data_IF_236608511077
#
_entry.id   IF_236608511077
#
_cell.length_a   1.000
_cell.length_b   1.000
_cell.length_c   1.000
_cell.angle_alpha   90.00
_cell.angle_beta   90.00
_cell.angle_gamma   90.00
#
_symmetry.space_group_name_H-M   'P 1'
#
loop_
_entity.id
_entity.type
_entity.pdbx_description
1 polymer ?
#
# COMPACT_ATOMS: atom_id res chain seq x y z
N UNK A 1 25.32 -29.15 -8.18
CA UNK A 1 24.75 -29.41 -6.87
C UNK A 1 24.89 -27.55 -5.84
N UNK A 2 23.86 -26.88 -5.89
CA UNK A 2 23.70 -25.77 -4.96
C UNK A 2 22.03 -25.41 -5.02
N UNK A 3 20.71 -26.57 -4.57
CA UNK A 3 19.61 -25.99 -4.45
C UNK A 3 18.98 -26.31 -3.04
N UNK A 4 19.79 -26.04 -1.94
CA UNK A 4 19.22 -26.18 -0.77
C UNK A 4 19.22 -24.99 0.53
N UNK A 5 19.47 -23.45 0.10
CA UNK A 5 19.75 -22.28 0.49
C UNK A 5 18.27 -21.75 0.86
N UNK A 6 17.81 -21.81 0.04
CA UNK A 6 16.41 -20.93 0.15
C UNK A 6 14.77 -21.29 0.25
N UNK A 7 14.95 -22.68 1.09
CA UNK A 7 13.83 -23.11 1.62
C UNK A 7 14.42 -23.36 3.19
N UNK A 8 15.38 -23.33 3.52
CA UNK A 8 15.67 -22.54 5.56
C UNK A 8 15.75 -21.34 5.62
N UNK A 9 15.56 -19.97 4.60
CA UNK A 9 15.11 -18.64 5.13
C UNK A 9 14.12 -18.79 4.84
N UNK A 10 13.45 -18.98 3.95
CA UNK A 10 11.59 -18.95 4.12
C UNK A 10 11.34 -20.10 5.04
N UNK A 11 11.67 -21.20 5.91
CA UNK A 11 11.65 -21.57 6.98
C UNK A 11 11.82 -20.95 8.13
N UNK A 12 13.00 -20.32 7.80
CA UNK A 12 13.00 -19.25 9.36
C UNK A 12 12.60 -17.78 9.25
N UNK A 13 11.80 -17.61 8.35
CA UNK A 13 11.23 -16.34 8.12
C UNK A 13 9.57 -16.73 8.86
N UNK A 14 9.34 -18.13 8.22
CA UNK A 14 8.01 -18.51 8.62
C UNK A 14 8.00 -18.62 11.07
N UNK A 15 9.01 -19.39 10.70
CA UNK A 15 9.42 -19.84 12.16
C UNK A 15 9.70 -18.57 13.33
N UNK A 16 10.28 -17.59 12.39
CA UNK A 16 10.24 -16.23 13.45
C UNK A 16 9.00 -15.59 13.69
N UNK A 17 8.35 -15.21 12.27
CA UNK A 17 6.53 -15.00 12.56
C UNK A 17 6.04 -15.60 13.16
N UNK A 18 6.34 -17.24 13.48
CA UNK A 18 5.26 -18.17 14.81
C UNK A 18 5.81 -17.59 16.13
N UNK A 19 7.56 -17.35 15.97
CA UNK A 19 7.76 -17.47 17.40
C UNK A 19 7.26 -15.79 17.89
N UNK A 20 7.36 -14.67 17.07
CA UNK A 20 6.72 -13.80 17.53
C UNK A 20 5.63 -13.54 17.62
N UNK A 21 4.68 -14.01 17.08
CA UNK A 21 3.25 -14.58 17.84
C UNK A 21 2.97 -15.15 18.86
N UNK A 22 3.72 -16.20 19.14
CA UNK A 22 3.74 -16.78 20.24
C UNK A 22 4.23 -16.08 21.85
N UNK A 23 5.30 -15.01 21.41
CA UNK A 23 6.12 -13.83 22.36
C UNK A 23 4.92 -13.09 23.01
N UNK A 24 4.13 -12.97 21.73
CA UNK A 24 2.80 -11.04 22.20
C UNK A 24 1.75 -12.46 23.14
N UNK A 25 1.42 -13.67 22.90
CA UNK A 25 0.70 -14.20 23.42
C UNK A 25 0.81 -14.50 24.53
N UNK A 26 2.53 -14.63 25.27
CA UNK A 26 3.13 -14.98 26.53
C UNK A 26 3.18 -13.65 27.40
N UNK A 27 3.10 -12.47 26.65
CA UNK A 27 2.74 -10.95 27.48
C UNK A 27 1.79 -10.51 28.10
N UNK A 28 0.59 -10.95 27.39
CA UNK A 28 -1.06 -10.73 27.57
C UNK A 28 -1.20 -11.89 29.03
N UNK A 29 0.03 -13.03 28.85
CA UNK A 29 -0.65 -14.14 29.90
C UNK A 29 0.05 -13.91 30.68
N UNK A 30 1.35 -13.19 31.37
CA UNK A 30 1.77 -12.55 32.39
C UNK A 30 2.08 -11.05 33.31
N UNK A 31 0.54 -11.22 33.20
CA UNK A 31 -0.05 -10.24 34.58
C UNK A 31 -0.67 -11.21 35.59
N UNK A 32 0.31 -10.85 36.89
CA UNK A 32 0.02 -11.45 37.99
C UNK A 32 -1.09 -11.09 38.62
N UNK A 33 -1.58 -12.25 39.44
CA UNK A 33 -2.40 -12.77 40.69
C UNK A 33 -2.31 -11.14 41.84
N UNK A 34 -2.44 -10.35 41.18
CA UNK A 34 -3.09 -9.24 42.36
C UNK A 34 -3.97 -8.65 42.07
N UNK A 35 -5.04 -8.51 43.15
CA UNK A 35 -6.34 -8.44 42.72
C UNK A 35 -6.22 -6.88 43.10
N UNK A 36 -6.88 -6.81 41.26
CA UNK A 36 -7.17 -5.59 40.57
C UNK A 36 -8.36 -5.61 41.05
N UNK A 37 -9.33 -4.29 41.79
CA UNK A 37 -10.40 -3.83 41.96
C UNK A 37 -10.79 -3.79 40.49
N UNK A 38 -12.01 -4.72 40.31
CA UNK A 38 -12.20 -4.71 38.39
C UNK A 38 -13.25 -3.14 38.57
N UNK A 39 -12.08 -1.85 38.17
CA UNK A 39 -13.37 -0.89 38.18
C UNK A 39 -14.24 -0.99 37.06
N UNK A 40 -15.67 -0.86 37.39
CA UNK A 40 -16.21 -1.24 36.20
C UNK A 40 -16.77 -0.58 35.26
N UNK A 41 -16.79 -1.30 34.51
CA UNK A 41 -16.38 -0.93 32.96
C UNK A 41 -17.42 0.47 32.59
N UNK A 42 -17.00 1.48 32.08
CA UNK A 42 -18.27 2.76 31.64
C UNK A 42 -18.26 2.01 30.79
N UNK A 43 -19.54 2.09 30.78
CA UNK A 43 -20.73 1.95 29.25
C UNK A 43 -21.16 3.20 28.36
N UNK A 44 -20.42 3.58 27.98
CA UNK A 44 -20.81 4.75 27.02
C UNK A 44 -22.01 4.67 25.82
N UNK A 45 -23.40 5.13 25.83
CA UNK A 45 -24.25 5.65 24.81
C UNK A 45 -24.07 6.24 24.02
N UNK A 46 -23.08 5.84 22.89
CA UNK A 46 -23.33 6.21 21.35
C UNK A 46 -24.23 6.70 20.70
N UNK A 47 -25.43 6.15 21.17
CA UNK A 47 -26.78 6.65 19.86
C UNK A 47 -26.07 5.95 18.34
N UNK A 48 -25.89 4.74 17.89
CA UNK A 48 -25.63 4.06 17.09
C UNK A 48 -26.32 4.35 15.62
N UNK A 49 -28.08 4.32 16.26
CA UNK A 49 -28.49 4.46 14.85
C UNK A 49 -28.73 5.37 14.54
N UNK A 50 -28.81 6.54 15.37
CA UNK A 50 -28.53 8.15 14.89
C UNK A 50 -27.13 8.77 14.32
N UNK A 51 -26.25 7.88 14.55
CA UNK A 51 -24.77 8.36 13.85
C UNK A 51 -24.57 7.68 12.12
N UNK A 52 -25.78 6.06 12.21
CA UNK A 52 -26.23 5.63 10.99
C UNK A 52 -26.91 6.54 10.49
N UNK A 53 -28.10 6.69 10.70
CA UNK A 53 -28.72 7.85 9.82
C UNK A 53 -28.41 8.73 9.66
N UNK A 54 -27.39 9.74 10.18
CA UNK A 54 -26.04 10.68 9.72
C UNK A 54 -25.51 10.50 8.88
N UNK A 55 -24.88 9.14 8.70
CA UNK A 55 -23.42 8.58 7.83
C UNK A 55 -24.37 8.71 6.71
N UNK A 56 -25.92 7.91 6.54
CA UNK A 56 -26.55 7.69 5.43
C UNK A 56 -26.71 9.00 4.88
N UNK A 57 -27.83 9.62 5.75
CA UNK A 57 -27.94 11.18 4.96
C UNK A 57 -27.06 12.02 4.50
N UNK A 58 -25.52 11.79 4.91
CA UNK A 58 -24.75 12.74 4.74
C UNK A 58 -24.48 12.04 3.33
N UNK A 59 -24.15 10.98 2.63
CA UNK A 59 -23.22 10.09 1.71
C UNK A 59 -24.01 9.72 1.41
N UNK A 60 -25.22 8.57 1.32
CA UNK A 60 -25.75 7.64 0.77
C UNK A 60 -27.56 7.58 0.68
N UNK A 61 -27.94 8.45 0.71
CA UNK A 61 -29.29 9.22 0.42
C UNK A 61 -29.22 9.33 -1.23
N UNK A 62 -30.26 9.39 -1.51
CA UNK A 62 -30.60 9.81 -2.97
C UNK A 62 -30.63 11.09 -2.99
N UNK A 63 -30.81 12.30 -2.08
CA UNK A 63 -29.98 13.61 -2.20
C UNK A 63 -29.08 13.71 -1.19
N UNK A 64 -27.91 13.38 -0.98
CA UNK A 64 -27.57 13.47 0.49
C UNK A 64 -26.78 15.23 0.20
N UNK A 65 -26.42 15.24 1.83
CA UNK A 65 -25.88 16.48 2.23
C UNK A 65 -24.69 16.76 1.63
N UNK A 66 -23.24 15.90 1.27
CA UNK A 66 -22.42 15.87 1.02
C UNK A 66 -22.69 15.68 -1.07
N UNK A 67 -22.01 16.23 -2.07
CA UNK A 67 -21.97 16.00 -3.09
C UNK A 67 -21.03 15.33 -3.78
N UNK A 68 -20.69 14.46 -4.67
CA UNK A 68 -19.97 13.41 -4.94
C UNK A 68 -18.53 13.71 -4.47
N UNK A 69 -17.85 15.06 -4.93
CA UNK A 69 -17.02 15.30 -4.92
C UNK A 69 -16.10 15.28 -3.42
N UNK A 70 -17.13 15.87 -2.39
CA UNK A 70 -17.19 15.55 -1.33
C UNK A 70 -17.01 14.33 -0.87
N UNK A 71 -17.58 13.41 -1.18
CA UNK A 71 -17.69 12.11 -1.18
C UNK A 71 -15.96 11.63 -1.23
N UNK A 72 -16.09 11.47 -2.42
CA UNK A 72 -14.46 11.33 -2.92
C UNK A 72 -13.41 11.61 -2.37
N UNK A 73 -12.91 13.34 -2.21
CA UNK A 73 -11.98 13.95 -1.11
C UNK A 73 -12.51 13.45 0.02
N UNK A 74 -13.57 12.68 0.38
CA UNK A 74 -13.11 12.19 2.04
C UNK A 74 -13.03 10.70 2.14
N UNK A 75 -13.44 9.65 1.24
CA UNK A 75 -13.36 8.32 1.09
C UNK A 75 -11.87 7.74 0.17
N UNK A 76 -12.23 9.19 -0.53
CA UNK A 76 -10.49 8.93 -1.54
C UNK A 76 -10.77 8.22 -2.85
N UNK A 77 -12.11 7.12 -2.79
CA UNK A 77 -12.89 6.47 -4.15
C UNK A 77 -14.07 6.98 -4.03
N UNK A 78 -14.72 6.15 -5.71
CA UNK A 78 -15.85 7.13 -5.95
C UNK A 78 -17.18 6.45 -4.98
N UNK A 79 -18.01 7.07 -5.43
CA UNK A 79 -19.22 6.23 -4.66
C UNK A 79 -19.77 4.98 -4.64
N UNK A 80 -19.73 4.78 -6.37
CA UNK A 80 -19.52 3.74 -7.20
C UNK A 80 -18.96 2.19 -6.69
N UNK A 81 -17.79 2.92 -6.15
CA UNK A 81 -16.37 1.83 -6.22
C UNK A 81 -16.62 1.69 -4.27
N UNK A 82 -16.70 2.42 -3.68
CA UNK A 82 -17.78 2.46 -2.03
C UNK A 82 -18.72 1.04 -2.02
N UNK A 83 -19.31 1.78 -2.88
CA UNK A 83 -20.49 0.40 -3.02
C UNK A 83 -20.34 -1.13 -3.41
N UNK A 84 -19.95 -0.61 -4.33
CA UNK A 84 -18.99 -2.24 -5.13
C UNK A 84 -18.01 -3.30 -3.59
N UNK A 85 -17.29 -2.42 -3.17
CA UNK A 85 -16.30 -2.81 -1.91
C UNK A 85 -17.34 -2.91 -0.48
N UNK A 86 -18.08 -2.32 -0.11
CA UNK A 86 -18.97 -2.66 0.90
C UNK A 86 -20.12 -3.74 0.66
N UNK A 87 -20.47 -4.23 -0.38
CA UNK A 87 -21.09 -5.04 -0.91
C UNK A 87 -20.55 -6.68 -0.98
N UNK A 88 -19.33 -6.71 -1.72
CA UNK A 88 -18.52 -7.52 -1.34
C UNK A 88 -17.53 -8.46 -0.30
N UNK A 89 -17.31 -7.06 0.55
CA UNK A 89 -17.39 -6.57 1.72
C UNK A 89 -18.26 -7.63 3.04
N UNK A 90 -19.22 -7.30 2.77
CA UNK A 90 -20.77 -7.62 3.63
C UNK A 90 -20.85 -9.03 3.32
N UNK A 91 -21.32 -9.70 2.07
CA UNK A 91 -21.44 -11.09 2.34
C UNK A 91 -20.20 -11.63 1.99
N UNK A 92 -18.91 -11.25 2.22
CA UNK A 92 -18.00 -12.38 2.44
C UNK A 92 -17.72 -12.51 3.65
N UNK A 93 -17.68 -11.25 4.87
CA UNK A 93 -17.21 -11.20 6.03
C UNK A 93 -18.91 -11.25 7.44
N UNK A 94 -19.26 -12.61 7.88
CA UNK A 94 -20.08 -12.02 8.47
C UNK A 94 -20.08 -11.12 9.54
N UNK A 95 -18.97 -10.84 9.99
CA UNK A 95 -18.41 -9.75 11.22
C UNK A 95 -19.58 -8.32 10.67
N UNK A 96 -19.99 -7.67 9.47
CA UNK A 96 -19.76 -6.43 8.88
C UNK A 96 -21.85 -6.80 8.91
N UNK A 97 -22.06 -7.72 8.32
CA UNK A 97 -23.64 -8.18 8.76
C UNK A 97 -24.06 -7.21 10.25
N UNK A 98 -24.79 -6.61 10.20
CA UNK A 98 -25.66 -5.95 11.54
C UNK A 98 -26.60 -6.56 11.74
N UNK A 99 -26.24 -7.08 13.42
CA UNK A 99 -27.13 -8.00 14.50
C UNK A 99 -26.98 -7.76 15.49
N UNK A 100 -28.83 -8.13 16.09
CA UNK A 100 -28.76 -7.40 17.04
C UNK A 100 -27.95 -8.16 18.21
N UNK A 101 -27.81 -7.74 19.39
CA UNK A 101 -27.14 -8.40 20.90
C UNK A 101 -28.03 -9.49 21.75
N UNK A 102 -27.67 -10.19 22.51
CA UNK A 102 -28.49 -10.61 23.27
C UNK A 102 -29.85 -9.87 24.07
N UNK A 103 -29.74 -8.41 24.07
CA UNK A 103 -30.85 -7.49 24.76
C UNK A 103 -31.80 -7.16 23.81
N UNK A 104 -31.50 -8.00 21.84
CA UNK A 104 -32.33 -7.26 21.61
C UNK A 104 -32.16 -6.09 20.61
N UNK A 105 -31.35 -5.35 20.91
CA UNK A 105 -30.47 -3.91 20.75
C UNK A 105 -29.67 -3.96 19.24
N UNK A 106 -30.13 -3.32 18.49
CA UNK A 106 -29.21 -3.44 17.18
C UNK A 106 -27.80 -2.90 17.03
N UNK A 107 -27.21 -3.45 16.69
CA UNK A 107 -25.40 -3.17 16.63
C UNK A 107 -25.17 -2.53 15.67
N UNK A 108 -24.09 -1.70 15.12
CA UNK A 108 -23.35 -0.86 14.07
C UNK A 108 -23.73 -1.72 13.06
N UNK A 109 -24.02 -0.76 12.11
CA UNK A 109 -24.33 -1.19 10.55
C UNK A 109 -23.06 -1.64 9.68
N UNK A 110 -23.04 -2.13 8.90
CA UNK A 110 -22.37 -1.95 7.67
C UNK A 110 -21.13 -1.13 7.35
N UNK A 111 -22.35 0.07 7.27
CA UNK A 111 -21.75 1.30 6.52
C UNK A 111 -20.86 1.99 7.39
N UNK A 112 -21.31 1.48 9.12
CA UNK A 112 -20.86 2.20 9.63
C UNK A 112 -19.33 1.72 10.00
N UNK A 113 -19.14 0.40 10.03
CA UNK A 113 -18.05 -0.26 10.06
C UNK A 113 -16.95 -0.46 9.20
N UNK A 114 -17.31 -0.26 7.67
CA UNK A 114 -16.65 -0.29 7.03
C UNK A 114 -16.51 1.55 6.47
N UNK A 115 -17.15 2.52 6.93
CA UNK A 115 -16.18 3.90 7.11
C UNK A 115 -15.50 4.18 7.88
N UNK A 116 -15.55 3.53 9.11
CA UNK A 116 -14.68 3.75 9.90
C UNK A 116 -13.13 2.96 9.62
N UNK A 117 -13.38 1.83 9.10
CA UNK A 117 -12.49 1.30 8.06
C UNK A 117 -11.13 2.30 6.99
N UNK A 118 -12.28 2.59 6.46
CA UNK A 118 -11.77 3.37 5.15
C UNK A 118 -11.15 4.79 5.36
N UNK A 119 -12.19 5.64 6.75
CA UNK A 119 -11.46 6.98 7.16
C UNK A 119 -10.00 6.72 7.71
N UNK A 120 -9.64 5.79 8.76
CA UNK A 120 -8.78 5.32 9.12
C UNK A 120 -7.42 4.95 8.04
N UNK A 121 -7.77 4.20 7.06
CA UNK A 121 -7.01 4.38 5.68
C UNK A 121 -6.66 5.38 4.95
N UNK A 122 -7.71 6.54 4.76
CA UNK A 122 -7.56 7.24 4.09
C UNK A 122 -6.65 8.56 4.44
N UNK A 123 -7.14 8.61 5.95
CA UNK A 123 -6.70 9.53 6.82
C UNK A 123 -5.57 9.38 7.58
N UNK A 124 -4.94 8.18 7.93
CA UNK A 124 -4.29 7.69 8.69
C UNK A 124 -4.83 8.17 10.52
N UNK A 125 -5.94 8.15 10.46
CA UNK A 125 -6.57 8.78 11.69
C UNK A 125 -6.51 7.72 12.52
N UNK A 126 -6.41 8.04 13.80
CA UNK A 126 -6.58 7.13 15.14
C UNK A 126 -7.91 6.67 14.91
N UNK A 127 -8.23 5.17 15.62
CA UNK A 127 -9.29 5.25 16.08
C UNK A 127 -10.67 5.77 16.41
N UNK A 128 -9.74 6.31 17.67
CA UNK A 128 -10.63 7.33 18.52
C UNK A 128 -11.25 8.97 17.83
N UNK A 129 -10.64 9.25 16.97
CA UNK A 129 -10.73 9.93 15.66
C UNK A 129 -12.16 10.12 15.05
N UNK A 130 -12.34 8.40 14.89
CA UNK A 130 -13.60 8.38 14.24
C UNK A 130 -14.43 7.99 15.06
N UNK A 131 -14.67 7.92 16.38
CA UNK A 131 -15.87 7.74 16.99
C UNK A 131 -16.67 8.56 17.23
N UNK A 132 -15.90 10.30 16.87
CA UNK A 132 -16.67 11.31 17.13
C UNK A 132 -18.31 11.70 16.37
N UNK A 133 -17.74 11.27 14.81
CA UNK A 133 -18.25 10.94 13.83
C UNK A 133 -19.17 9.43 13.57
N UNK A 134 -18.02 8.80 13.50
CA UNK A 134 -18.57 7.51 13.03
C UNK A 134 -20.04 6.43 14.00
N UNK A 135 -19.53 7.15 15.51
CA UNK A 135 -20.42 6.93 16.82
C UNK A 135 -19.83 5.00 16.72
N UNK A 136 -18.61 5.04 16.62
CA UNK A 136 -18.23 3.21 16.58
C UNK A 136 -16.59 3.36 18.01
N UNK A 137 -16.89 2.30 18.99
CA UNK A 137 -15.62 2.58 19.84
C UNK A 137 -14.23 2.17 18.98
N UNK A 138 -13.26 2.66 19.73
CA UNK A 138 -11.71 2.05 19.33
C UNK A 138 -11.30 0.65 18.94
N UNK A 139 -12.14 0.07 19.80
CA UNK A 139 -11.45 -1.23 19.78
C UNK A 139 -12.45 -2.18 18.82
N UNK A 140 -13.72 -1.90 17.95
CA UNK A 140 -14.34 -2.06 17.24
C UNK A 140 -13.91 -1.48 16.20
N UNK A 141 -13.74 0.05 15.88
CA UNK A 141 -12.78 0.81 15.12
C UNK A 141 -11.49 -0.40 14.31
N UNK A 142 -10.47 -0.50 15.16
CA UNK A 142 -9.64 -1.38 14.74
C UNK A 142 -9.68 -2.70 14.84
N UNK A 143 -10.38 -3.82 14.75
CA UNK A 143 -10.65 -4.67 14.56
C UNK A 143 -11.78 -4.58 13.05
N UNK A 144 -12.74 -3.65 13.13
CA UNK A 144 -13.07 -3.29 11.58
C UNK A 144 -11.97 -3.23 10.42
N UNK A 145 -10.93 -2.86 10.68
CA UNK A 145 -9.68 -2.42 9.80
C UNK A 145 -9.01 -3.22 9.89
N UNK A 146 -8.76 -4.11 10.34
CA UNK A 146 -8.08 -5.71 10.62
C UNK A 146 -8.84 -6.47 9.15
N UNK A 147 -10.49 -6.98 9.65
CA UNK A 147 -11.20 -7.73 9.40
C UNK A 147 -11.35 -6.77 7.47
N UNK A 148 -11.25 -5.77 7.36
CA UNK A 148 -11.74 -5.39 6.12
C UNK A 148 -10.46 -5.40 4.99
N UNK A 149 -9.38 -5.07 5.67
CA UNK A 149 -8.02 -4.80 4.85
C UNK A 149 -8.08 -6.45 4.34
N UNK A 150 -7.92 -7.29 5.30
CA UNK A 150 -7.75 -8.99 4.89
C UNK A 150 -9.51 -9.01 3.42
N UNK A 151 -10.54 -9.39 4.05
CA UNK A 151 -11.51 -9.21 3.01
C UNK A 151 -11.00 -8.37 1.66
N UNK A 152 -10.57 -7.21 1.65
CA UNK A 152 -10.34 -6.58 0.25
C UNK A 152 -8.83 -7.68 -0.47
N UNK A 153 -8.15 -8.35 0.59
CA UNK A 153 -6.89 -8.88 -0.56
C UNK A 153 -7.61 -10.38 -0.72
N UNK A 154 -8.74 -10.91 -0.13
CA UNK A 154 -9.32 -12.28 -0.36
C UNK A 154 -10.17 -12.38 -1.25
N UNK A 155 -11.03 -11.41 -1.88
CA UNK A 155 -11.92 -10.95 -2.50
C UNK A 155 -11.21 -10.35 -4.04
N UNK A 156 -10.84 -8.83 -3.55
CA UNK A 156 -9.67 -8.63 -5.13
C UNK A 156 -8.26 -9.15 -5.27
N UNK A 157 -7.83 -9.29 -3.87
CA UNK A 157 -6.07 -9.81 -4.81
C UNK A 157 -5.79 -10.06 -5.88
N UNK A 158 -6.48 -11.42 -6.65
CA UNK A 158 -6.36 -12.01 -7.73
C UNK A 158 -6.36 -11.41 -8.86
N UNK A 159 -7.33 -10.57 -8.55
CA UNK A 159 -8.15 -9.64 -10.00
C UNK A 159 -6.88 -8.22 -10.18
N UNK A 160 -6.59 -7.12 -8.41
CA UNK A 160 -5.35 -6.29 -8.52
C UNK A 160 -4.25 -6.06 -8.05
N UNK A 161 -4.17 -7.33 -8.05
CA UNK A 161 -2.62 -7.62 -7.66
C UNK A 161 -1.88 -8.97 -7.87
N UNK A 162 -2.03 -9.05 -9.50
CA UNK A 162 -1.50 -10.10 -10.59
C UNK A 162 -0.70 -9.96 -11.45
N UNK A 163 -0.34 -10.51 -12.12
CA UNK A 163 0.86 -10.66 -12.98
C UNK A 163 0.00 -10.21 -14.14
N UNK A 164 0.81 -9.43 -15.31
CA UNK A 164 0.31 -8.88 -16.53
C UNK A 164 -0.34 -9.94 -17.43
N UNK A 165 -1.17 -9.99 -17.92
CA UNK A 165 -2.10 -10.73 -18.63
C UNK A 165 -1.14 -10.66 -20.23
N UNK A 166 -1.74 -11.34 -21.52
CA UNK A 166 -0.54 -10.92 -22.72
C UNK A 166 -1.31 -9.52 -23.10
N UNK A 167 -2.51 -9.41 -23.12
CA UNK A 167 -3.19 -7.81 -23.28
C UNK A 167 -2.43 -6.79 -22.74
N UNK A 168 -2.62 -6.85 -21.30
CA UNK A 168 -1.89 -6.16 -20.73
C UNK A 168 -0.12 -5.88 -21.16
N UNK A 169 0.81 -6.81 -21.49
CA UNK A 169 1.81 -6.73 -21.89
C UNK A 169 2.21 -5.98 -23.39
N UNK A 170 0.54 -6.53 -24.04
CA UNK A 170 0.71 -5.34 -25.84
C UNK A 170 0.51 -4.10 -25.13
N UNK A 171 0.11 -3.84 -24.27
CA UNK A 171 -0.41 -2.19 -23.74
C UNK A 171 0.71 -1.71 -23.07
N UNK A 172 1.75 -2.26 -22.32
CA UNK A 172 2.69 -1.82 -21.88
C UNK A 172 3.81 -1.67 -22.77
N UNK A 173 4.25 -2.82 -24.14
CA UNK A 173 5.21 -2.29 -24.95
C UNK A 173 5.09 -1.31 -25.47
N UNK A 174 3.52 -1.08 -26.01
CA UNK A 174 3.29 -0.17 -26.80
C UNK A 174 3.63 1.19 -26.08
N UNK A 175 3.17 1.44 -25.05
CA UNK A 175 3.29 2.57 -24.06
C UNK A 175 5.13 2.95 -23.96
N UNK A 176 5.53 2.02 -23.94
CA UNK A 176 7.27 1.70 -23.84
C UNK A 176 8.30 2.49 -24.90
N UNK A 177 7.46 1.87 -26.20
CA UNK A 177 7.81 2.39 -27.59
C UNK A 177 7.60 3.48 -27.67
N UNK A 178 6.60 3.87 -27.54
CA UNK A 178 5.76 5.26 -27.71
C UNK A 178 7.05 6.71 -26.70
N UNK A 179 7.45 5.82 -25.51
CA UNK A 179 8.49 6.51 -24.94
C UNK A 179 9.93 6.79 -25.17
N UNK A 180 9.93 5.87 -25.95
CA UNK A 180 11.64 5.35 -26.43
C UNK A 180 12.37 4.19 -25.92
N UNK A 181 11.29 3.40 -25.04
CA UNK A 181 12.33 1.95 -24.73
C UNK A 181 11.30 1.22 -24.78
N UNK A 182 11.22 0.54 -26.19
CA UNK A 182 10.57 -1.06 -26.86
C UNK A 182 11.50 -2.06 -25.63
N UNK A 183 10.13 -2.86 -25.05
CA UNK A 183 10.14 -3.68 -24.35
C UNK A 183 9.90 -3.75 -22.63
N UNK A 184 10.24 -1.92 -22.30
CA UNK A 184 9.58 -1.49 -20.74
C UNK A 184 8.42 -2.49 -20.74
N UNK A 185 8.54 -2.86 -19.38
CA UNK A 185 7.09 -3.33 -18.65
C UNK A 185 6.62 -2.35 -17.65
N UNK A 186 7.74 -1.71 -17.11
CA UNK A 186 7.62 -0.65 -15.94
C UNK A 186 8.84 -0.18 -14.86
N UNK A 187 8.97 0.41 -14.43
CA UNK A 187 9.54 0.52 -13.07
C UNK A 187 9.43 -0.05 -11.85
N UNK A 188 10.74 -0.34 -11.27
CA UNK A 188 11.00 -0.77 -9.49
C UNK A 188 12.24 0.12 -9.23
N UNK A 189 11.14 0.12 -7.88
CA UNK A 189 11.88 1.08 -6.77
C UNK A 189 11.52 0.15 -4.85
N UNK A 190 12.27 0.80 -4.14
CA UNK A 190 11.88 0.37 -2.98
C UNK A 190 11.33 1.49 -2.31
N UNK A 191 10.55 1.45 -1.12
CA UNK A 191 9.78 2.65 -0.48
C UNK A 191 9.97 1.77 0.87
N UNK A 192 10.30 2.30 1.97
CA UNK A 192 10.84 2.44 3.02
C UNK A 192 9.18 3.05 4.19
N UNK A 193 8.48 1.85 4.86
CA UNK A 193 7.67 2.39 5.87
C UNK A 193 8.11 2.63 7.24
N UNK A 194 8.29 3.19 7.80
CA UNK A 194 7.74 3.81 9.52
C UNK A 194 7.66 2.74 9.95
N UNK A 195 8.02 1.99 11.41
CA UNK A 195 7.28 1.05 12.20
C UNK A 195 7.51 1.48 13.43
N UNK A 196 6.38 2.39 13.90
CA UNK A 196 6.48 3.35 15.42
C UNK A 196 6.78 2.25 16.47
N UNK A 197 5.73 1.45 16.34
CA UNK A 197 5.36 0.71 17.44
C UNK A 197 6.19 -1.15 17.12
N UNK A 198 7.39 -0.58 16.76
CA UNK A 198 8.61 -2.03 16.66
C UNK A 198 8.73 -2.40 17.57
N UNK A 199 8.81 -3.90 18.31
CA UNK A 199 9.16 -4.27 19.57
C UNK A 199 10.45 -3.97 19.40
N UNK A 200 11.10 -3.82 21.08
CA UNK A 200 12.01 -3.16 21.20
C UNK A 200 13.34 -4.16 21.07
N UNK A 201 13.03 -5.53 21.36
CA UNK A 201 13.44 -6.70 20.80
C UNK A 201 13.88 -6.51 18.84
N UNK A 202 13.20 -5.77 18.00
CA UNK A 202 13.06 -6.22 16.98
C UNK A 202 13.78 -5.23 16.78
N UNK A 203 14.02 -4.01 16.87
CA UNK A 203 14.42 -2.49 16.69
C UNK A 203 15.95 -2.86 15.85
N UNK A 204 16.63 -2.84 16.30
CA UNK A 204 17.82 -3.11 15.70
C UNK A 204 18.13 -3.79 14.36
N UNK A 205 16.75 -4.74 14.27
CA UNK A 205 16.85 -5.68 12.69
C UNK A 205 16.37 -5.09 11.83
N UNK A 206 15.36 -4.15 12.07
CA UNK A 206 14.27 -2.98 11.07
C UNK A 206 14.95 -1.88 10.90
N UNK A 207 16.06 -1.32 11.93
CA UNK A 207 16.61 0.27 12.01
C UNK A 207 18.03 -0.22 11.12
N UNK A 208 17.73 0.59 9.86
CA UNK A 208 18.61 0.74 8.41
C UNK A 208 19.24 2.15 8.28
N UNK A 209 19.43 2.62 7.51
CA UNK A 209 20.27 4.15 7.28
C UNK A 209 19.17 5.21 7.64
N UNK A 210 18.01 4.37 7.90
CA UNK A 210 16.96 6.28 7.94
C UNK A 210 17.22 6.24 9.75
N UNK A 211 18.14 4.99 10.68
CA UNK A 211 17.73 5.78 12.08
C UNK A 211 16.68 5.18 12.37
N UNK A 212 15.71 4.58 12.07
CA UNK A 212 14.34 4.25 12.48
C UNK A 212 13.62 3.03 12.18
N UNK A 213 13.13 2.15 13.00
CA UNK A 213 12.61 0.79 12.31
C UNK A 213 11.52 0.91 11.50
N UNK A 214 12.24 0.66 10.12
CA UNK A 214 11.37 0.61 8.58
C UNK A 214 11.23 -0.59 8.45
N UNK A 215 9.92 -0.91 7.48
CA UNK A 215 9.75 -2.17 6.77
C UNK A 215 9.39 -1.84 5.01
N UNK A 216 10.11 -2.40 4.56
CA UNK A 216 10.30 -2.15 3.24
C UNK A 216 9.41 -2.74 2.16
N UNK A 217 9.08 -2.14 1.12
CA UNK A 217 7.61 -2.30 0.01
C UNK A 217 8.69 -2.02 -0.92
N UNK A 218 9.04 -3.63 -1.82
CA UNK A 218 9.43 -3.27 -3.48
C UNK A 218 8.33 -3.59 -4.30
N UNK A 219 7.72 -2.64 -5.57
CA UNK A 219 6.97 -2.59 -6.37
C UNK A 219 7.38 -2.45 -7.80
N UNK A 220 6.55 -2.86 -8.15
CA UNK A 220 7.09 -2.50 -9.72
C UNK A 220 5.38 -1.46 -10.17
N UNK A 221 5.61 -0.97 -10.96
CA UNK A 221 4.36 0.21 -11.87
C UNK A 221 5.14 0.77 -12.91
N UNK A 222 3.69 0.71 -13.37
CA UNK A 222 3.68 1.74 -15.15
C UNK A 222 3.24 2.48 -14.99
N UNK A 223 3.35 3.37 -16.33
CA UNK A 223 3.30 4.65 -16.17
C UNK A 223 1.97 5.38 -15.58
N UNK A 224 0.54 4.61 -16.06
CA UNK A 224 -0.50 5.12 -15.25
C UNK A 224 -0.26 5.05 -14.36
N UNK A 225 0.41 4.69 -13.42
CA UNK A 225 0.51 4.18 -11.99
C UNK A 225 -0.04 2.45 -11.68
N UNK A 226 -0.36 1.89 -12.22
CA UNK A 226 -1.24 0.61 -11.98
C UNK A 226 0.62 0.14 -11.40
N UNK A 227 0.42 -0.94 -10.52
CA UNK A 227 0.74 -1.36 -9.63
C UNK A 227 1.06 -3.25 -9.52
N UNK A 228 1.99 -3.62 -10.57
CA UNK A 228 1.99 -4.98 -11.17
C UNK A 228 2.48 -6.04 -9.99
N UNK A 229 3.72 -5.60 -9.09
CA UNK A 229 3.90 -6.16 -8.33
C UNK A 229 4.33 -5.11 -6.97
N UNK A 230 4.08 -6.00 -5.95
CA UNK A 230 4.15 -5.28 -4.59
C UNK A 230 5.02 -6.84 -3.10
N UNK A 231 6.41 -6.74 -3.01
CA UNK A 231 6.51 -7.49 -1.93
C UNK A 231 7.05 -6.53 -0.73
N UNK A 232 6.08 -7.00 0.49
CA UNK A 232 6.29 -5.88 1.02
C UNK A 232 6.87 -7.33 2.90
N UNK A 233 7.56 -6.87 3.82
CA UNK A 233 7.63 -7.35 5.04
C UNK A 233 8.48 -7.42 5.35
N UNK A 234 9.80 -7.17 4.12
CA UNK A 234 11.60 -7.36 4.45
C UNK A 234 11.72 -6.08 5.92
N UNK A 235 12.89 -6.22 6.26
CA UNK A 235 13.43 -5.34 7.53
C UNK A 235 13.94 -4.13 6.48
N UNK A 236 14.36 -2.87 7.61
CA UNK A 236 14.58 -1.85 7.09
C UNK A 236 15.91 -1.81 6.88
N UNK A 237 16.80 -2.54 7.26
CA UNK A 237 18.48 -3.14 7.79
C UNK A 237 18.79 -3.39 6.27
N UNK A 238 17.74 -4.23 5.44
CA UNK A 238 18.04 -4.62 4.00
C UNK A 238 18.36 -3.74 3.37
N UNK A 239 19.18 -3.79 1.86
CA UNK A 239 19.08 -3.14 1.01
C UNK A 239 18.22 -3.57 0.03
N UNK A 240 18.12 -2.72 -1.47
CA UNK A 240 17.21 -3.04 -2.54
C UNK A 240 17.85 -4.53 -3.21
N UNK A 241 18.89 -4.44 -3.07
CA UNK A 241 19.31 -5.93 -3.26
C UNK A 241 19.20 -7.21 -2.70
N UNK A 242 19.67 -6.84 -1.42
CA UNK A 242 19.11 -7.69 -0.63
C UNK A 242 17.13 -8.54 -0.73
N UNK A 243 16.42 -7.19 -1.14
CA UNK A 243 14.92 -7.21 -1.06
C UNK A 243 14.55 -8.01 -2.83
N UNK A 244 15.70 -7.29 -3.46
CA UNK A 244 15.47 -8.28 -5.07
C UNK A 244 15.95 -9.90 -4.96
N UNK A 245 16.95 -9.78 -4.39
CA UNK A 245 17.28 -11.69 -4.07
C UNK A 245 16.47 -12.75 -3.54
N UNK A 246 14.96 -11.43 -3.14
CA UNK A 246 14.18 -12.50 -2.36
C UNK A 246 12.41 -12.19 -2.49
N UNK A 247 12.32 -11.03 -4.28
CA UNK A 247 11.48 -11.21 -4.45
C UNK A 247 10.91 -12.37 -5.57
N UNK A 248 9.86 -12.54 -4.86
CA UNK A 248 9.51 -13.73 -6.05
C UNK A 248 9.14 -13.76 -7.59
N UNK A 249 8.94 -12.26 -7.94
CA UNK A 249 9.29 -11.80 -9.49
C UNK A 249 10.26 -12.50 -9.45
N UNK A 250 11.52 -11.78 -9.17
CA UNK A 250 12.47 -12.08 -10.36
C UNK A 250 13.33 -13.40 -10.12
N UNK A 251 13.08 -13.77 -9.03
CA UNK A 251 12.66 -15.65 -9.07
C UNK A 251 12.41 -16.04 -10.30
N UNK A 252 11.14 -15.65 -10.98
CA UNK A 252 10.05 -16.01 -12.02
C UNK A 252 10.94 -15.81 -13.08
N UNK A 253 11.10 -14.73 -13.13
CA UNK A 253 12.40 -14.17 -13.72
C UNK A 253 13.31 -14.58 -14.68
N UNK A 254 14.37 -15.29 -13.43
CA UNK A 254 15.32 -16.03 -13.43
C UNK A 254 14.94 -17.54 -13.81
N UNK A 255 14.19 -18.01 -13.83
CA UNK A 255 13.85 -18.93 -14.24
C UNK A 255 12.84 -19.76 -15.28
N UNK A 256 12.80 -17.67 -16.33
CA UNK A 256 12.26 -17.60 -17.76
C UNK A 256 10.61 -18.01 -17.73
N UNK A 257 9.76 -18.21 -16.32
CA UNK A 257 8.77 -18.24 -16.39
C UNK A 257 8.05 -16.64 -16.49
N UNK A 258 8.89 -15.49 -17.18
CA UNK A 258 8.39 -14.51 -17.54
C UNK A 258 6.83 -14.40 -18.65
N UNK A 259 6.28 -13.63 -18.73
CA UNK A 259 5.01 -13.49 -19.74
C UNK A 259 6.00 -13.06 -21.25
N UNK A 260 6.03 -14.19 -22.31
CA UNK A 260 6.71 -13.89 -23.08
C UNK A 260 6.59 -12.58 -23.58
N UNK A 261 7.60 -11.57 -24.07
CA UNK A 261 7.41 -10.63 -24.42
C UNK A 261 8.34 -10.28 -26.00
N UNK A 262 7.50 -10.05 -26.68
CA UNK A 262 8.04 -10.39 -28.40
C UNK A 262 8.56 -8.55 -28.77
N UNK A 263 9.52 -8.25 -29.05
CA UNK A 263 9.94 -6.69 -29.44
C UNK A 263 11.38 -6.70 -30.50
N UNK A 264 11.27 -5.95 -31.70
CA UNK A 264 12.63 -6.06 -32.23
C UNK A 264 13.01 -4.09 -31.98
N UNK A 265 14.04 -4.31 -31.93
CA UNK A 265 14.64 -2.98 -31.98
C UNK A 265 16.13 -3.08 -32.67
N UNK A 266 16.19 -1.79 -33.65
CA UNK A 266 17.56 -2.11 -34.77
C UNK A 266 17.67 -3.46 -35.65
N UNK A 267 16.66 -4.20 -35.81
CA UNK A 267 16.36 -5.37 -36.63
C UNK A 267 16.71 -6.71 -35.51
N UNK A 268 16.87 -6.63 -34.60
CA UNK A 268 16.74 -7.66 -33.67
C UNK A 268 15.54 -7.70 -32.98
N UNK A 269 15.55 -9.24 -32.91
CA UNK A 269 14.37 -9.43 -31.64
C UNK A 269 14.85 -10.05 -30.77
N UNK A 270 13.55 -9.60 -29.66
CA UNK A 270 13.78 -9.65 -28.23
C UNK A 270 12.36 -10.09 -28.01
N UNK A 271 12.68 -11.65 -26.62
CA UNK A 271 11.79 -12.61 -26.18
C UNK A 271 11.58 -11.71 -24.93
N UNK A 272 12.11 -11.17 -24.17
CA UNK A 272 12.42 -10.55 -22.50
C UNK A 272 11.53 -9.08 -22.52
N UNK A 273 11.28 -9.20 -21.44
CA UNK A 273 10.39 -7.75 -21.23
C UNK A 273 11.61 -7.04 -20.38
N UNK A 274 11.75 -5.75 -19.43
CA UNK A 274 12.57 -5.24 -19.01
C UNK A 274 12.12 -4.28 -18.31
N UNK A 275 12.66 -3.71 -16.94
CA UNK A 275 12.22 -2.85 -15.67
C UNK A 275 12.90 -2.01 -15.79
N UNK A 276 12.92 -0.76 -16.09
CA UNK A 276 13.73 0.42 -15.23
C UNK A 276 14.43 0.22 -14.30
N UNK A 277 15.50 0.31 -13.90
CA UNK A 277 15.81 0.25 -12.28
C UNK A 277 16.75 1.75 -11.56
N UNK A 278 17.01 1.81 -10.48
CA UNK A 278 17.89 2.45 -10.20
C UNK A 278 19.86 2.10 -10.28
N UNK A 279 20.60 2.45 -9.85
CA UNK A 279 22.00 2.50 -10.08
C UNK A 279 22.77 1.40 -9.36
N UNK A 280 21.59 1.14 -8.01
CA UNK A 280 22.20 0.01 -7.14
C UNK A 280 21.92 -1.34 -7.72
N UNK A 281 20.94 -1.50 -8.13
CA UNK A 281 20.54 -2.82 -9.12
C UNK A 281 21.57 -3.56 -10.11
N UNK A 282 21.56 -4.94 -9.84
CA UNK A 282 22.26 -5.93 -10.96
C UNK A 282 22.39 -5.59 -12.13
N UNK A 283 23.00 -5.83 -12.85
CA UNK A 283 23.44 -6.29 -14.22
C UNK A 283 23.12 -6.84 -15.15
N UNK A 284 21.45 -7.24 -14.76
CA UNK A 284 20.76 -8.18 -15.32
C UNK A 284 20.05 -7.73 -16.69
N UNK A 285 19.52 -8.43 -17.91
CA UNK A 285 19.39 -8.01 -19.06
C UNK A 285 17.96 -7.31 -18.60
N UNK A 286 17.15 -7.84 -17.67
CA UNK A 286 15.64 -7.32 -17.19
C UNK A 286 15.81 -6.08 -16.55
N UNK A 287 16.19 -5.36 -16.21
CA UNK A 287 17.06 -4.19 -15.09
C UNK A 287 17.89 -3.15 -16.25
N UNK A 288 17.27 -2.34 -16.81
CA UNK A 288 17.95 -1.52 -17.61
C UNK A 288 18.03 -0.05 -16.46
N UNK A 289 19.50 0.56 -16.06
CA UNK A 289 20.01 0.92 -15.74
C UNK A 289 20.69 2.67 -16.31
N UNK A 290 20.71 3.56 -15.44
CA UNK A 290 20.63 4.85 -16.31
C UNK A 290 22.43 4.58 -16.44
N UNK A 291 23.04 5.56 -17.35
CA UNK A 291 24.15 5.31 -17.88
C UNK A 291 25.14 6.37 -16.86
N UNK A 292 25.82 5.92 -16.22
CA UNK A 292 26.59 6.96 -15.21
C UNK A 292 27.90 7.67 -15.84
N UNK A 293 27.90 9.00 -15.54
CA UNK A 293 28.74 9.86 -15.69
C UNK A 293 28.92 9.70 -17.48
N UNK A 294 27.83 10.01 -18.05
CA UNK A 294 27.60 9.72 -19.51
C UNK A 294 28.06 11.35 -20.21
N UNK A 295 29.03 10.63 -20.93
CA UNK A 295 29.73 11.42 -22.30
C UNK A 295 28.65 11.60 -23.28
N UNK A 296 28.51 12.73 -24.06
CA UNK A 296 28.15 12.63 -25.63
C UNK A 296 26.25 12.97 -25.30
N UNK A 297 25.64 13.85 -26.59
CA UNK A 297 24.47 14.09 -26.30
C UNK A 297 23.75 13.02 -26.16
N UNK A 298 23.77 12.19 -26.44
CA UNK A 298 23.47 10.61 -26.93
C UNK A 298 23.29 9.88 -25.32
N UNK A 299 24.23 10.07 -25.03
CA UNK A 299 24.27 9.06 -23.82
C UNK A 299 23.58 10.28 -22.73
N UNK A 300 23.98 10.88 -22.52
CA UNK A 300 22.90 12.28 -21.64
C UNK A 300 21.39 12.42 -22.10
N UNK A 301 21.13 12.47 -23.15
CA UNK A 301 19.64 12.15 -23.53
C UNK A 301 19.13 11.27 -22.71
N UNK A 302 19.68 9.65 -23.24
CA UNK A 302 19.63 8.04 -22.82
C UNK A 302 18.79 8.49 -21.54
N UNK A 303 20.04 8.97 -20.22
CA UNK A 303 20.08 8.85 -19.15
C UNK A 303 19.07 10.15 -18.28
N UNK A 304 18.60 10.90 -19.16
CA UNK A 304 17.41 12.12 -18.73
C UNK A 304 16.31 10.85 -19.03
N UNK A 305 16.14 10.36 -19.69
CA UNK A 305 14.52 10.05 -20.63
C UNK A 305 14.71 8.60 -19.52
N UNK A 306 15.75 8.00 -19.35
CA UNK A 306 15.32 6.72 -18.46
C UNK A 306 15.26 7.23 -16.77
N UNK A 307 16.02 8.56 -16.54
CA UNK A 307 15.48 8.68 -15.22
C UNK A 307 14.23 9.13 -14.94
N UNK A 308 13.75 9.78 -15.90
CA UNK A 308 11.95 10.84 -16.02
C UNK A 308 11.44 9.72 -15.73
N UNK A 309 11.72 8.37 -16.74
CA UNK A 309 10.51 7.27 -16.95
C UNK A 309 10.65 6.01 -15.70
N UNK A 310 12.11 6.06 -14.88
CA UNK A 310 12.13 5.32 -13.88
C UNK A 310 11.69 5.99 -12.74
N UNK A 311 11.42 7.15 -12.85
CA UNK A 311 10.42 8.24 -11.50
C UNK A 311 8.64 7.51 -11.32
N UNK A 312 8.34 6.74 -12.86
CA UNK A 312 6.80 6.08 -12.71
C UNK A 312 6.61 5.34 -11.49
N UNK A 313 7.12 4.44 -10.73
CA UNK A 313 7.15 3.55 -9.32
C UNK A 313 7.08 4.68 -8.50
N UNK A 314 8.22 5.57 -8.12
CA UNK A 314 7.91 6.71 -7.43
C UNK A 314 6.86 7.62 -6.98
N UNK A 315 6.65 8.19 -8.50
CA UNK A 315 4.95 8.70 -8.66
C UNK A 315 4.18 8.02 -8.05
N UNK A 316 4.30 6.58 -8.19
CA UNK A 316 2.76 5.87 -7.63
C UNK A 316 2.97 5.12 -6.30
N UNK A 317 4.18 5.38 -5.82
CA UNK A 317 4.10 5.31 -4.10
C UNK A 317 3.61 6.92 -4.03
N UNK A 318 3.83 7.71 -4.49
CA UNK A 318 3.21 9.16 -3.93
C UNK A 318 2.45 9.72 -3.88
N UNK A 319 1.29 8.80 -5.02
CA UNK A 319 0.03 8.93 -4.99
C UNK A 319 -0.77 7.64 -3.98
N UNK A 320 -0.06 6.77 -3.73
CA UNK A 320 -0.46 5.27 -2.91
C UNK A 320 -0.88 6.41 -1.54
N UNK A 321 0.43 6.88 -1.05
CA UNK A 321 0.27 7.69 -0.24
C UNK A 321 -0.41 8.28 0.28
N UNK A 322 -0.40 9.48 -0.52
CA UNK A 322 -1.65 10.96 -0.47
C UNK A 322 -3.40 9.97 -0.90
N UNK A 323 -3.79 9.19 -1.66
CA UNK A 323 -4.74 8.27 -1.37
C UNK A 323 -4.82 7.63 0.25
N UNK A 324 -3.84 6.72 0.49
CA UNK A 324 -4.17 6.66 2.01
C UNK A 324 -3.19 6.90 2.73
N UNK A 325 -3.22 7.92 3.83
CA UNK A 325 -2.30 8.78 4.32
C UNK A 325 -2.29 7.65 5.84
N UNK A 326 -2.45 6.34 5.59
CA UNK A 326 -2.34 5.40 6.86
C UNK A 326 -1.00 4.97 6.50
N UNK A 327 -0.30 4.78 5.15
CA UNK A 327 0.66 4.33 4.60
C UNK A 327 2.20 5.25 4.31
N UNK A 328 1.17 6.50 4.42
CA UNK A 328 2.62 8.06 4.57
C UNK A 328 2.83 8.02 6.02
N UNK A 329 1.87 8.09 6.34
CA UNK A 329 2.06 8.07 7.91
C UNK A 329 2.80 7.25 8.67
N UNK A 330 3.65 6.81 9.71
CA UNK A 330 4.55 5.97 10.69
C UNK A 330 3.33 4.66 10.71
N UNK A 331 3.54 3.24 10.71
CA UNK A 331 2.62 2.09 10.93
C UNK A 331 2.70 2.06 12.25
N UNK A 332 1.35 1.89 13.35
CA UNK A 332 0.92 2.13 14.63
C UNK A 332 1.01 0.56 15.20
N UNK A 333 0.52 -0.51 13.96
CA UNK A 333 0.03 -2.27 14.49
C UNK A 333 1.52 -2.49 14.90
N UNK A 334 1.20 -3.70 16.39
CA UNK A 334 2.48 -3.97 16.50
C UNK A 334 2.52 -5.90 16.33
N UNK A 335 1.69 -5.89 15.38
CA UNK A 335 1.80 -7.51 14.28
C UNK A 335 2.33 -6.96 13.14
N UNK A 336 3.57 -7.21 12.27
CA UNK A 336 3.92 -6.88 10.85
C UNK A 336 2.73 -7.79 9.86
N UNK A 337 2.15 -8.51 10.53
CA UNK A 337 1.06 -9.32 9.65
C UNK A 337 0.07 -8.49 9.48
N UNK A 338 -0.45 -7.93 9.91
CA UNK A 338 -1.36 -6.43 9.70
C UNK A 338 -1.00 -5.18 8.82
N UNK A 339 0.10 -5.28 9.50
CA UNK A 339 0.96 -3.58 8.47
C UNK A 339 0.96 -4.61 7.47
N UNK A 340 1.48 -5.69 6.55
CA UNK A 340 1.37 -6.23 5.48
C UNK A 340 0.36 -6.60 4.86
N UNK A 341 -0.94 -7.01 5.60
CA UNK A 341 -2.32 -6.41 5.27
C UNK A 341 -2.93 -4.91 4.96
N UNK A 342 -2.42 -4.36 5.52
CA UNK A 342 -2.82 -2.87 5.43
C UNK A 342 -2.29 -2.19 4.12
N UNK A 343 -0.93 -2.54 3.62
CA UNK A 343 -0.46 -1.97 2.70
C UNK A 343 -0.43 -3.34 1.55
N UNK A 344 -0.89 -4.12 1.40
CA UNK A 344 -1.23 -5.01 0.18
C UNK A 344 -2.87 -4.55 0.34
N UNK A 345 -3.85 -4.10 1.18
CA UNK A 345 -4.98 -3.79 0.57
C UNK A 345 -5.15 -2.43 0.10
N UNK A 346 -4.42 -1.61 0.58
CA UNK A 346 -4.10 -0.56 0.06
C UNK A 346 -3.63 -0.13 -1.21
N UNK A 347 -2.75 -1.42 -1.87
CA UNK A 347 -2.48 -1.37 -3.27
C UNK A 347 -3.39 -1.94 -3.85
N UNK A 348 -4.24 -2.74 -3.55
CA UNK A 348 -5.42 -3.52 -4.55
C UNK A 348 -6.53 -2.30 -4.36
N UNK A 349 -6.52 -1.52 -3.44
CA UNK A 349 -7.72 -0.53 -3.75
C UNK A 349 -6.92 0.56 -4.61
N UNK A 350 -5.71 0.77 -4.69
CA UNK A 350 -4.99 1.83 -5.34
C UNK A 350 -5.10 1.34 -6.90
N UNK A 351 -4.83 -0.14 -7.13
CA UNK A 351 -5.78 -0.22 -8.32
C UNK A 351 -7.17 0.10 -8.85
N UNK A 352 -7.40 -0.50 -8.17
CA UNK A 352 -9.12 -0.76 -8.19
C UNK A 352 -9.38 1.18 -8.37
N UNK A 353 -8.51 2.07 -7.78
CA UNK A 353 -9.33 3.42 -8.17
C UNK A 353 -8.47 3.87 -9.30
N UNK A 354 -7.06 3.16 -9.82
CA UNK A 354 -6.56 3.26 -11.33
C UNK A 354 -7.21 3.12 -12.54
N UNK A 355 -8.34 1.83 -12.25
CA UNK A 355 -9.49 1.66 -12.95
C UNK A 355 -10.64 2.30 -13.07
N UNK A 356 -10.81 2.47 -11.92
CA UNK A 356 -12.25 3.46 -12.22
C UNK A 356 -12.03 4.61 -12.32
N UNK A 357 -10.78 5.40 -12.11
CA UNK A 357 -10.71 6.85 -12.90
C UNK A 357 -9.86 6.56 -14.30
N UNK A 358 -9.89 5.79 -15.20
CA UNK A 358 -9.29 5.21 -17.16
C UNK A 358 -10.38 4.93 -17.22
N UNK A 359 -11.89 4.34 -16.48
CA UNK A 359 -13.41 4.24 -17.14
C UNK A 359 -14.05 5.36 -16.90
N UNK A 360 -13.98 6.26 -16.12
CA UNK A 360 -14.59 7.71 -15.59
C UNK A 360 -13.65 8.78 -16.87
N UNK A 361 -12.90 8.55 -17.41
CA UNK A 361 -11.45 9.51 -18.53
C UNK A 361 -11.95 8.93 -20.04
N UNK A 362 -12.89 8.14 -19.96
CA UNK A 362 -13.74 7.04 -21.32
C UNK A 362 -15.16 8.05 -21.48
N UNK A 363 -15.83 8.10 -20.02
CA UNK A 363 -16.89 8.65 -20.37
C UNK A 363 -17.31 10.13 -20.16
N UNK A 364 -16.26 10.67 -19.20
CA UNK A 364 -16.00 12.42 -19.58
C UNK A 364 -14.38 12.92 -20.07
N UNK A 365 -15.10 13.88 -20.91
CA UNK A 365 -14.05 15.18 -20.96
C UNK A 365 -14.55 15.92 -19.75
N UNK A 366 -13.89 15.68 -18.45
CA UNK A 366 -14.10 16.35 -17.40
C UNK A 366 -12.41 16.98 -16.84
N UNK A 367 -12.42 18.33 -17.21
CA UNK A 367 -11.51 19.44 -17.33
C UNK A 367 -11.38 18.89 -15.31
N UNK A 368 -9.85 18.59 -15.37
CA UNK A 368 -8.98 18.21 -14.15
C UNK A 368 -8.82 19.87 -13.54
N UNK A 369 -8.61 20.73 -13.18
CA UNK A 369 -8.35 22.28 -12.93
C UNK A 369 -8.44 22.35 -11.67
N UNK A 370 -8.14 21.05 -10.82
CA UNK A 370 -7.93 21.05 -9.25
C UNK A 370 -6.38 20.88 -9.12
N UNK A 371 -4.78 21.13 -9.08
CA UNK A 371 -4.25 20.92 -9.00
C UNK A 371 -4.09 20.15 -7.28
N UNK A 372 -3.57 18.50 -7.41
CA UNK A 372 -2.97 18.31 -6.41
C UNK A 372 -1.57 19.02 -6.00
N UNK A 373 -1.47 19.39 -4.63
CA UNK A 373 -0.50 20.04 -4.72
C UNK A 373 1.20 19.08 -4.28
N UNK A 374 1.93 19.16 -5.83
CA UNK A 374 3.08 18.72 -5.31
C UNK A 374 3.73 18.70 -4.31
N UNK A 375 3.66 18.34 -3.62
CA UNK A 375 4.51 18.11 -2.22
C UNK A 375 6.37 18.30 -2.32
N UNK A 376 6.97 18.93 -2.81
CA UNK A 376 8.12 19.22 -2.93
C UNK A 376 8.63 18.21 -1.60
N UNK A 377 10.04 17.59 -1.99
CA UNK A 377 10.91 17.25 -0.72
C UNK A 377 11.48 18.31 -0.25
N UNK A 378 11.18 18.79 1.46
CA UNK A 378 11.34 19.49 2.39
C UNK A 378 13.01 19.58 1.96
N UNK A 379 14.01 20.28 1.68
CA UNK A 379 15.15 20.66 1.88
C UNK A 379 15.45 20.59 3.03
N UNK A 380 16.36 20.41 4.23
CA UNK A 380 16.25 20.43 5.29
C UNK A 380 17.28 21.52 5.34
N UNK A 381 16.84 22.74 5.74
CA UNK A 381 18.26 24.01 5.76
C UNK A 381 18.75 23.79 6.89
N UNK A 382 20.07 23.20 7.23
CA UNK A 382 21.12 22.98 8.13
C UNK A 382 21.26 24.46 8.27
N UNK A 383 20.63 25.31 9.48
CA UNK A 383 21.03 26.29 10.37
C UNK A 383 22.59 25.76 11.38
N UNK A 384 23.25 26.68 10.29
CA UNK A 384 24.62 27.37 10.88
C UNK A 384 24.08 28.36 11.68
N UNK A 385 24.46 28.16 12.94
CA UNK A 385 24.50 29.08 13.87
C UNK A 385 25.78 29.67 14.23
N UNK A 386 26.17 30.90 13.56
CA UNK A 386 27.06 31.78 13.49
C UNK A 386 26.98 32.45 15.43
N UNK A 387 28.21 31.68 16.17
CA UNK A 387 28.42 32.21 17.43
C UNK A 387 29.39 33.66 16.95
N UNK A 388 29.46 34.51 17.29
CA UNK A 388 29.93 35.59 17.18
C UNK A 388 29.80 35.94 19.05
N UNK A 389 31.58 36.03 18.80
CA UNK A 389 32.32 36.77 20.26
C UNK A 389 32.08 37.96 20.41
N UNK A 390 31.60 37.99 21.56
CA UNK A 390 32.20 39.48 22.70
C UNK A 390 31.65 39.42 24.01
#
# INVERSE_FOLDING_TARGET
MSSSSSSSDDEMMKTFFIMGAAVVEEEEQGKDSTSVQHKRRIVLHRYRLEGHNRLFQDYFADTPTYPLHYFRRRFRISRSLFLRIHDAVVEHDKYFVQKRNGAGQLGLSSLQKITAAMRMLAYGASADAVDDYVRIGKSTSLESVKRFVRSIINIFGEEYLRSPTNEDVARLLEEGSQRGFPGMLGSIDCMHWVWKNCPTAWQGMYTGHFHEPTIILEAVASKDLWIWHAFFGLPGSHNDLNVLHRSPVFAQLAEGRASPCNYTVNAHEYNMGYYLADGIYPEWSTLVKTIPASRGNKHKYFAQQQESARKDVERAFGVLQARFAIVRGPGRFWQPSVLKDIMTACIIMHNMIVEDERDCQLDNNFDFNDSIPVVEPSHVQTLKGSIDED
#
